data_IF_947549928384
#
_entry.id   IF_947549928384
#
_cell.length_a   1.000
_cell.length_b   1.000
_cell.length_c   1.000
_cell.angle_alpha   90.00
_cell.angle_beta   90.00
_cell.angle_gamma   90.00
#
_symmetry.space_group_name_H-M   'P 1'
#
loop_
_entity.id
_entity.type
_entity.pdbx_description
1 polymer ?
#
# COMPACT_ATOMS: atom_id res chain seq x y z
N UNK A 1 -0.71 -12.27 -0.09
CA UNK A 1 -0.14 -12.12 -1.68
C UNK A 1 -1.13 -9.95 -1.78
N UNK A 2 0.13 -9.28 -2.17
CA UNK A 2 -0.53 -8.22 -2.23
C UNK A 2 -0.93 -8.13 -4.16
N UNK A 3 -1.91 -7.33 -4.51
CA UNK A 3 -2.47 -7.31 -5.36
C UNK A 3 -2.04 -6.47 -5.82
N UNK A 4 -0.55 -6.35 -6.53
CA UNK A 4 0.00 -5.04 -7.15
C UNK A 4 -0.73 -4.01 -7.89
N UNK A 5 -1.15 -4.63 -8.80
CA UNK A 5 -2.11 -3.87 -9.92
C UNK A 5 -3.69 -3.24 -9.14
N UNK A 6 -4.05 -3.95 -8.03
CA UNK A 6 -5.21 -2.94 -7.56
C UNK A 6 -4.58 -2.10 -7.05
N UNK A 7 -3.64 -2.44 -6.21
CA UNK A 7 -3.02 -1.50 -4.94
C UNK A 7 -2.23 -0.29 -5.80
N UNK A 8 -1.74 -0.05 -7.36
CA UNK A 8 -1.20 1.10 -7.63
C UNK A 8 -2.23 2.21 -8.26
N UNK A 9 -3.26 0.85 -8.59
CA UNK A 9 -4.13 1.64 -9.68
C UNK A 9 -4.73 2.47 -8.09
N UNK A 10 -5.05 2.30 -7.22
CA UNK A 10 -5.63 3.67 -5.97
C UNK A 10 -4.80 4.24 -5.38
N UNK A 11 -3.74 4.23 -5.54
CA UNK A 11 -2.34 4.76 -5.23
C UNK A 11 -2.13 5.87 -6.72
N UNK A 12 -2.51 5.72 -7.53
CA UNK A 12 -3.24 6.87 -9.00
C UNK A 12 -4.34 7.27 -8.90
N UNK A 13 -5.38 7.06 -8.21
CA UNK A 13 -6.50 7.37 -8.02
C UNK A 13 -6.51 8.86 -6.89
N UNK A 14 -6.06 8.38 -5.77
CA UNK A 14 -5.66 8.80 -4.86
C UNK A 14 -5.39 10.10 -5.12
N UNK A 15 -4.02 10.57 -5.92
CA UNK A 15 -3.17 11.59 -6.25
C UNK A 15 -1.90 11.63 -5.32
N UNK A 16 -1.78 11.01 -4.60
CA UNK A 16 -0.69 11.01 -3.44
C UNK A 16 0.80 10.71 -4.15
N UNK A 17 2.01 10.97 -3.79
CA UNK A 17 3.24 10.63 -4.30
C UNK A 17 3.53 9.58 -3.63
N UNK A 18 4.21 8.70 -4.23
CA UNK A 18 4.88 7.30 -3.72
C UNK A 18 5.93 7.76 -2.35
N UNK A 19 6.71 9.07 -2.45
CA UNK A 19 7.09 10.03 -1.39
C UNK A 19 6.52 10.02 -0.24
N UNK A 20 5.09 11.15 -0.50
CA UNK A 20 4.82 11.06 0.87
C UNK A 20 3.92 9.58 1.37
N UNK A 21 3.44 8.94 0.61
CA UNK A 21 2.94 7.13 1.11
C UNK A 21 4.26 6.48 1.88
N UNK A 22 5.66 6.71 1.33
CA UNK A 22 6.91 6.04 1.89
C UNK A 22 7.00 7.15 3.04
N UNK A 23 7.00 8.12 3.10
CA UNK A 23 7.64 9.03 4.77
C UNK A 23 6.13 8.81 5.45
N UNK A 24 5.01 8.20 5.36
CA UNK A 24 4.00 8.52 6.23
C UNK A 24 4.51 7.17 6.76
N UNK A 25 4.54 5.92 5.93
CA UNK A 25 4.68 4.44 6.50
C UNK A 25 5.92 4.51 6.63
N UNK A 26 6.86 5.47 7.17
CA UNK A 26 7.83 5.41 7.86
C UNK A 26 9.51 4.29 6.95
N UNK A 27 9.30 4.37 5.76
CA UNK A 27 10.07 4.09 5.13
C UNK A 27 10.61 4.87 4.29
N UNK A 28 11.49 4.60 2.91
CA UNK A 28 11.79 5.32 1.61
C UNK A 28 11.10 4.67 0.49
N UNK A 29 10.62 5.21 -0.42
CA UNK A 29 10.67 5.11 -1.50
C UNK A 29 10.56 4.11 -2.21
N UNK A 30 12.07 3.54 -2.22
CA UNK A 30 12.49 2.13 -2.56
C UNK A 30 11.82 1.03 -1.90
N UNK A 31 11.72 1.48 -0.51
CA UNK A 31 11.58 0.54 0.70
C UNK A 31 9.93 0.01 0.01
N UNK A 32 8.96 1.08 -0.12
CA UNK A 32 7.55 0.92 -0.28
C UNK A 32 7.58 0.62 -1.77
N UNK A 33 8.27 0.78 -2.90
CA UNK A 33 8.50 -0.11 -3.92
C UNK A 33 7.64 -1.44 -3.91
N UNK A 34 9.34 -1.76 -3.26
CA UNK A 34 9.36 -3.22 -3.27
C UNK A 34 8.10 -3.68 -2.16
N UNK A 35 7.65 -3.47 -1.08
CA UNK A 35 6.65 -4.26 -0.65
C UNK A 35 5.41 -4.04 -1.92
N UNK A 36 4.88 -3.20 -2.56
CA UNK A 36 4.03 -2.92 -3.21
C UNK A 36 4.37 -4.02 -4.09
N UNK A 37 5.64 -4.40 -4.66
CA UNK A 37 5.76 -5.28 -6.33
C UNK A 37 6.22 -6.89 -5.48
N UNK A 38 5.67 -7.32 -3.96
CA UNK A 38 5.49 -8.24 -3.25
C UNK A 38 7.31 -8.91 -3.34
N UNK A 39 8.10 -7.75 -2.96
CA UNK A 39 9.16 -8.17 -2.76
C UNK A 39 9.74 -8.50 -1.29
N UNK A 40 9.13 -7.34 -0.59
CA UNK A 40 8.78 -7.53 1.04
C UNK A 40 7.50 -7.89 1.22
N UNK A 41 7.22 -8.06 2.92
CA UNK A 41 5.95 -7.90 3.45
C UNK A 41 5.70 -6.38 3.99
N UNK A 42 3.98 -6.21 3.52
CA UNK A 42 3.53 -4.99 4.54
C UNK A 42 3.89 -5.38 6.12
N UNK A 43 4.17 -4.43 6.98
CA UNK A 43 3.50 -4.89 8.39
C UNK A 43 2.30 -4.04 8.76
N UNK A 44 1.68 -4.06 9.57
CA UNK A 44 0.14 -4.07 10.47
C UNK A 44 0.54 -2.45 10.84
N UNK A 45 0.96 -1.74 10.76
CA UNK A 45 1.82 -0.32 10.94
C UNK A 45 1.08 0.26 9.72
N UNK A 46 2.09 -0.36 8.31
CA UNK A 46 2.25 0.05 7.22
C UNK A 46 0.70 0.05 6.69
N UNK A 47 0.59 -1.14 6.71
CA UNK A 47 -1.46 -1.55 6.00
C UNK A 47 -1.96 -0.38 6.59
N UNK A 48 -2.19 0.23 8.08
CA UNK A 48 -2.71 0.76 9.08
C UNK A 48 -3.20 2.32 8.24
N UNK A 49 -1.38 2.58 7.71
CA UNK A 49 -1.24 3.79 7.30
C UNK A 49 -1.94 3.98 5.89
N UNK A 50 -1.66 2.81 4.83
CA UNK A 50 -2.32 2.85 3.75
C UNK A 50 -3.53 2.81 3.90
N UNK A 51 -4.44 2.34 4.71
CA UNK A 51 -5.81 2.33 4.75
C UNK A 51 -6.39 3.56 4.84
N UNK A 52 -6.06 3.89 6.07
CA UNK A 52 -6.44 5.54 6.39
C UNK A 52 -5.99 6.46 5.48
N UNK A 53 -4.53 6.73 4.65
CA UNK A 53 -4.69 7.74 3.57
C UNK A 53 -5.86 7.41 2.76
N UNK A 54 -5.39 6.40 1.98
CA UNK A 54 -5.99 5.87 0.59
C UNK A 54 -7.72 5.68 1.15
N UNK A 55 -8.00 5.78 2.06
CA UNK A 55 -9.33 5.34 2.69
C UNK A 55 -10.05 3.92 1.97
N UNK A 56 -9.21 3.23 1.89
CA UNK A 56 -9.66 1.97 1.48
C UNK A 56 -10.86 1.20 2.81
N UNK A 57 -11.32 0.48 2.24
CA UNK A 57 -12.87 -0.51 3.06
C UNK A 57 -12.47 -1.37 3.44
N UNK A 58 -12.36 -2.03 4.51
CA UNK A 58 -12.13 -3.70 5.17
C UNK A 58 -12.09 -4.25 4.32
N UNK A 59 -13.12 -4.88 3.07
CA UNK A 59 -13.10 -5.56 2.12
C UNK A 59 -12.05 -5.71 1.12
N UNK A 60 -12.24 -4.10 0.92
CA UNK A 60 -10.79 -3.99 -0.35
C UNK A 60 -9.57 -4.40 0.08
N UNK A 61 -9.34 -4.02 1.48
CA UNK A 61 -7.69 -4.48 2.15
C UNK A 61 -7.77 -5.86 1.99
N UNK A 62 -8.82 -6.67 2.06
CA UNK A 62 -8.65 -8.02 2.31
C UNK A 62 -8.69 -8.62 0.61
N UNK A 63 -9.08 -8.01 -0.70
CA UNK A 63 -9.09 -8.03 -1.51
C UNK A 63 -7.77 -7.99 -1.71
N UNK A 64 -6.86 -6.72 -1.27
CA UNK A 64 -5.56 -6.25 -1.95
C UNK A 64 -4.14 -6.87 -1.00
N UNK A 65 -4.36 -7.04 -0.01
CA UNK A 65 -3.08 -7.46 0.75
C UNK A 65 -3.36 -9.06 1.21
N UNK A 66 -4.55 -9.46 1.08
CA UNK A 66 -4.34 -11.19 1.31
C UNK A 66 -5.53 -11.89 0.07
N UNK A 67 -5.56 -11.52 -1.28
CA UNK A 67 -5.45 -12.05 -2.36
C UNK A 67 -4.83 -13.50 -1.84
N UNK A 68 -4.91 -14.55 -2.74
CA UNK A 68 -4.18 -16.08 -2.33
C UNK A 68 -4.20 -16.10 -4.41
#
# INVERSE_FOLDING_TARGET
>A
MTNTEKLKQIIADSGYKMEFLAKECGCTRETLNKKINNKTLFNSVELKTLKDLLKIGDTEMYDIFFCS
#
